data_IF_391140284418
#
_entry.id   IF_391140284418
#
_cell.length_a   1.000
_cell.length_b   1.000
_cell.length_c   1.000
_cell.angle_alpha   90.00
_cell.angle_beta   90.00
_cell.angle_gamma   90.00
#
_symmetry.space_group_name_H-M   'P 1'
#
loop_
_entity.id
_entity.type
_entity.pdbx_description
1 polymer ?
#
# COMPACT_ATOMS: atom_id res chain seq x y z
N UNK A 1 -18.49 -42.50 -22.58
CA UNK A 1 -18.13 -42.07 -21.78
C UNK A 1 -16.87 -40.86 -21.44
N UNK A 2 -18.24 -39.99 -20.50
CA UNK A 2 -18.06 -38.69 -20.41
C UNK A 2 -16.70 -38.34 -19.41
N UNK A 3 -15.69 -38.01 -20.34
CA UNK A 3 -14.07 -37.89 -18.87
C UNK A 3 -15.03 -36.24 -18.53
N UNK A 4 -15.33 -35.96 -17.06
CA UNK A 4 -15.41 -35.22 -16.61
C UNK A 4 -14.19 -34.24 -16.16
N UNK A 5 -14.21 -33.31 -16.74
CA UNK A 5 -13.23 -32.10 -17.07
C UNK A 5 -13.27 -31.22 -15.83
N UNK A 6 -13.85 -30.94 -14.78
CA UNK A 6 -14.05 -30.59 -13.28
C UNK A 6 -13.06 -30.66 -12.08
N UNK A 7 -12.59 -32.25 -12.35
CA UNK A 7 -11.85 -33.00 -11.30
C UNK A 7 -10.37 -32.16 -11.65
N UNK A 8 -9.53 -31.38 -12.50
CA UNK A 8 -8.34 -31.13 -12.65
C UNK A 8 -7.95 -29.58 -12.31
N UNK A 9 -9.10 -29.06 -12.13
CA UNK A 9 -8.85 -27.32 -11.12
C UNK A 9 -8.57 -27.19 -9.72
N UNK A 10 -8.61 -28.32 -8.93
CA UNK A 10 -9.03 -28.18 -7.21
C UNK A 10 -7.51 -28.94 -6.78
N UNK A 11 -6.47 -28.61 -7.35
CA UNK A 11 -5.49 -28.73 -6.58
C UNK A 11 -4.25 -28.06 -7.10
N UNK A 12 -4.43 -26.80 -7.31
CA UNK A 12 -3.23 -26.11 -6.86
C UNK A 12 -3.21 -24.67 -6.57
N UNK A 13 -4.48 -24.22 -5.89
CA UNK A 13 -4.52 -22.99 -5.14
C UNK A 13 -4.39 -22.99 -3.76
N UNK A 14 -3.17 -23.72 -3.44
CA UNK A 14 -2.67 -23.49 -1.85
C UNK A 14 -1.84 -21.82 -2.22
N UNK A 15 -3.07 -20.83 -2.08
CA UNK A 15 -3.01 -19.25 -1.89
C UNK A 15 -1.93 -19.22 -0.70
N UNK A 16 -0.78 -19.29 -1.04
CA UNK A 16 0.45 -18.96 0.42
C UNK A 16 -0.01 -17.72 1.23
N UNK A 17 -1.13 -17.78 2.44
CA UNK A 17 -1.23 -16.95 2.91
C UNK A 17 0.40 -16.46 3.93
N UNK A 18 0.22 -15.39 4.07
CA UNK A 18 1.51 -15.06 4.93
C UNK A 18 1.41 -15.55 6.23
N UNK A 19 2.40 -16.04 6.95
CA UNK A 19 1.80 -16.06 7.96
C UNK A 19 2.37 -14.94 9.13
N UNK A 20 1.83 -15.16 10.30
CA UNK A 20 1.94 -13.53 11.06
C UNK A 20 3.20 -13.42 11.70
N UNK A 21 4.12 -14.20 11.51
CA UNK A 21 5.69 -13.55 11.62
C UNK A 21 5.99 -12.69 10.46
N UNK A 22 5.69 -12.98 9.46
CA UNK A 22 6.14 -12.47 8.18
C UNK A 22 5.19 -11.24 8.33
N UNK A 23 4.29 -11.35 8.73
CA UNK A 23 3.04 -9.74 8.49
C UNK A 23 4.04 -8.96 9.32
N UNK A 24 4.43 -9.63 10.89
CA UNK A 24 5.19 -8.51 11.54
C UNK A 24 6.90 -8.38 11.38
N UNK A 25 7.38 -8.81 10.84
CA UNK A 25 8.37 -8.60 10.52
C UNK A 25 8.01 -7.64 9.10
N UNK A 26 7.28 -7.76 8.07
CA UNK A 26 7.03 -6.75 7.04
C UNK A 26 6.40 -5.45 8.05
N UNK A 27 5.69 -5.74 8.66
CA UNK A 27 5.24 -4.24 9.48
C UNK A 27 6.25 -3.37 10.14
N UNK A 28 7.29 -4.17 11.01
CA UNK A 28 8.45 -3.95 11.64
C UNK A 28 9.56 -3.07 10.56
N UNK A 29 9.64 -3.69 9.27
CA UNK A 29 10.34 -3.52 8.29
C UNK A 29 10.22 -1.61 7.43
N UNK A 30 8.24 -1.66 7.55
CA UNK A 30 8.23 -0.39 6.56
C UNK A 30 7.90 0.39 7.83
N UNK A 31 7.71 0.56 9.19
CA UNK A 31 7.56 1.08 10.53
C UNK A 31 9.54 1.89 10.76
N UNK A 32 10.29 0.70 10.39
CA UNK A 32 12.15 1.63 10.86
C UNK A 32 12.46 1.92 9.24
N UNK A 33 11.66 2.12 7.81
CA UNK A 33 12.35 2.83 7.24
C UNK A 33 12.53 4.56 7.75
N UNK A 34 13.51 5.17 7.58
CA UNK A 34 13.82 6.43 8.39
C UNK A 34 12.87 7.90 7.74
N UNK A 35 12.50 7.67 6.81
CA UNK A 35 11.20 8.47 5.79
C UNK A 35 9.98 8.29 6.95
N UNK A 36 9.53 6.97 6.64
CA UNK A 36 8.29 6.38 7.16
C UNK A 36 8.14 7.05 8.64
N UNK A 37 9.70 6.63 9.26
CA UNK A 37 9.44 7.29 10.70
C UNK A 37 9.48 8.83 10.73
N UNK A 38 10.01 9.46 9.64
CA UNK A 38 10.03 10.89 10.03
C UNK A 38 8.40 11.52 9.22
N UNK A 39 7.89 11.09 8.97
CA UNK A 39 6.82 11.15 8.67
C UNK A 39 5.59 10.68 9.52
N UNK A 40 5.74 10.27 10.56
CA UNK A 40 4.87 9.52 11.60
C UNK A 40 3.74 8.14 11.17
N UNK A 41 4.50 7.36 9.73
CA UNK A 41 3.64 6.67 9.44
C UNK A 41 3.49 5.59 10.49
N UNK A 42 2.04 4.91 10.44
CA UNK A 42 2.05 3.78 11.33
C UNK A 42 1.22 2.87 9.96
N UNK A 43 1.81 1.41 10.29
CA UNK A 43 0.88 0.42 9.77
C UNK A 43 -0.33 -0.09 10.26
N UNK A 44 -1.27 0.32 10.05
CA UNK A 44 -2.71 -0.41 10.38
C UNK A 44 -2.89 -1.93 10.35
N UNK A 45 -3.21 -1.88 8.77
CA UNK A 45 -3.30 -3.36 8.35
C UNK A 45 -2.19 -3.85 7.10
N UNK A 46 -1.95 -4.79 7.20
CA UNK A 46 -1.31 -5.57 6.48
C UNK A 46 -1.40 -6.83 6.39
N UNK A 47 -1.32 -7.51 4.76
CA UNK A 47 -1.65 -8.84 4.37
C UNK A 47 -2.71 -8.49 3.37
N UNK A 48 -2.43 -9.83 2.95
CA UNK A 48 -3.43 -10.88 1.31
C UNK A 48 -3.26 -9.81 0.30
N UNK A 49 -2.31 -8.68 0.33
CA UNK A 49 -1.91 -8.06 -0.95
C UNK A 49 -2.67 -6.68 -0.49
N UNK A 50 -2.84 -6.72 0.56
CA UNK A 50 -3.52 -5.04 1.09
C UNK A 50 -2.45 -4.47 2.27
N UNK A 51 -2.88 -3.34 2.22
CA UNK A 51 -1.91 -2.34 3.30
C UNK A 51 -3.09 -1.02 3.87
N UNK A 52 -2.94 -0.97 4.74
CA UNK A 52 -3.46 0.16 5.64
C UNK A 52 -2.33 1.03 6.49
N UNK A 53 -2.44 2.45 5.97
CA UNK A 53 -1.02 3.13 6.46
C UNK A 53 -1.78 4.06 6.80
N UNK A 54 -1.51 4.79 8.19
CA UNK A 54 -1.71 6.50 8.64
C UNK A 54 -0.82 6.72 8.81
N UNK A 55 -1.13 8.30 9.08
CA UNK A 55 -0.11 9.75 8.57
C UNK A 55 -0.38 10.51 9.81
N UNK A 56 -0.05 10.77 10.92
CA UNK A 56 -1.00 12.03 11.20
C UNK A 56 -0.13 13.57 11.03
N UNK A 57 -1.51 14.31 11.39
CA UNK A 57 -0.82 15.60 10.87
C UNK A 57 0.35 16.56 11.95
N UNK A 58 1.04 16.75 11.10
CA UNK A 58 2.60 17.57 11.59
C UNK A 58 2.53 18.69 11.28
N UNK A 59 2.55 19.96 11.92
CA UNK A 59 2.80 21.21 10.94
C UNK A 59 3.82 21.33 10.61
N UNK A 60 4.90 20.57 10.74
CA UNK A 60 6.32 20.27 9.71
C UNK A 60 6.05 19.96 8.23
N UNK A 61 4.76 19.39 8.13
CA UNK A 61 4.67 18.70 7.06
C UNK A 61 3.68 19.65 6.12
N UNK A 62 3.13 21.20 6.65
CA UNK A 62 2.64 21.89 6.02
C UNK A 62 2.80 22.41 4.72
N UNK A 63 2.12 22.37 3.59
CA UNK A 63 2.61 23.00 1.90
C UNK A 63 2.03 24.50 2.03
N UNK A 64 0.87 24.59 2.75
CA UNK A 64 0.59 25.81 2.84
C UNK A 64 0.10 26.59 4.08
N UNK A 65 1.22 27.42 4.14
CA UNK A 65 0.88 28.08 5.34
C UNK A 65 -0.19 29.05 6.38
N UNK A 66 -0.53 29.38 4.91
CA UNK A 66 -2.04 30.07 4.98
C UNK A 66 -3.10 29.49 5.72
N UNK A 67 -3.97 28.24 5.23
CA UNK A 67 -4.69 27.14 5.20
C UNK A 67 -4.21 26.11 5.93
N UNK A 68 -3.15 25.54 6.08
CA UNK A 68 -2.39 24.89 7.03
C UNK A 68 -2.60 23.03 6.54
N UNK A 69 -2.88 23.33 5.24
CA UNK A 69 -2.92 21.70 4.48
C UNK A 69 -1.64 21.44 4.47
N UNK A 70 -1.60 20.19 4.52
CA UNK A 70 -0.31 19.45 4.36
C UNK A 70 -0.15 19.67 3.19
N UNK A 71 1.55 19.18 2.62
CA UNK A 71 1.94 19.37 1.41
C UNK A 71 1.46 17.79 0.61
N UNK A 72 1.21 17.83 -0.65
CA UNK A 72 1.13 16.94 -1.20
C UNK A 72 2.23 15.77 -1.55
N UNK A 73 3.20 16.16 -1.48
CA UNK A 73 4.55 15.41 -1.33
C UNK A 73 4.51 14.38 -0.13
N UNK A 74 3.56 14.94 1.06
CA UNK A 74 3.28 13.90 2.27
C UNK A 74 2.62 13.12 1.73
N UNK A 75 1.61 13.29 1.28
CA UNK A 75 0.35 12.63 0.70
C UNK A 75 1.00 11.51 -0.25
N UNK A 76 1.83 11.95 -1.54
CA UNK A 76 2.05 10.77 -2.23
C UNK A 76 3.47 10.07 -1.64
N UNK A 77 4.16 10.45 -0.53
CA UNK A 77 4.82 9.56 -0.07
C UNK A 77 4.38 8.00 0.72
N UNK A 78 3.42 8.64 1.27
CA UNK A 78 2.40 7.60 2.32
C UNK A 78 1.86 6.64 1.28
N UNK A 79 1.10 7.28 -0.02
CA UNK A 79 0.40 6.30 -1.13
C UNK A 79 1.97 5.84 -1.81
N UNK A 80 2.79 6.04 -1.84
CA UNK A 80 3.62 4.84 -2.19
C UNK A 80 4.23 3.79 -1.40
N UNK A 81 4.51 4.12 -0.37
CA UNK A 81 4.40 3.14 0.97
C UNK A 81 3.35 2.28 1.22
N UNK A 82 1.79 2.99 1.17
CA UNK A 82 1.44 1.95 1.24
C UNK A 82 0.95 0.70 -0.04
N UNK A 83 1.94 1.54 -1.28
CA UNK A 83 1.50 0.69 -2.14
C UNK A 83 2.71 -0.22 -2.29
N UNK A 84 4.05 -0.27 -2.13
CA UNK A 84 4.89 -0.80 -1.84
C UNK A 84 4.11 -2.83 -0.49
N UNK A 85 3.92 -1.53 0.55
CA UNK A 85 3.40 -2.77 1.36
C UNK A 85 2.26 -3.17 1.01
N UNK A 86 1.49 -3.04 0.32
CA UNK A 86 0.66 -3.90 -0.45
C UNK A 86 1.43 -5.12 -1.26
N UNK A 87 2.36 -4.42 -2.18
CA UNK A 87 2.55 -5.49 -2.97
C UNK A 87 3.34 -6.51 -2.28
N UNK A 88 4.54 -6.34 -1.00
CA UNK A 88 4.88 -7.22 -0.04
C UNK A 88 4.02 -8.25 0.46
N UNK A 89 3.19 -7.53 0.73
CA UNK A 89 1.77 -8.17 1.20
C UNK A 89 1.40 -9.31 0.80
N UNK A 90 1.52 -9.22 -0.72
CA UNK A 90 0.79 -9.85 -1.38
C UNK A 90 1.46 -11.69 -2.01
N UNK A 91 0.20 -12.42 -1.75
CA UNK A 91 1.20 -14.41 -2.07
C UNK A 91 1.73 -14.47 -2.85
N UNK A 92 1.71 -13.73 -4.16
CA UNK A 92 2.66 -14.69 -4.88
C UNK A 92 3.70 -13.24 -5.34
N UNK A 93 3.80 -11.97 -4.29
CA UNK A 93 4.78 -11.58 -4.45
C UNK A 93 6.16 -11.81 -3.80
N UNK A 94 7.39 -11.40 -3.66
CA UNK A 94 8.43 -11.40 -2.64
C UNK A 94 8.23 -10.12 -1.96
N UNK A 95 9.28 -10.57 -1.20
CA UNK A 95 9.51 -9.12 -0.04
C UNK A 95 10.40 -8.41 -0.48
N UNK A 96 10.82 -8.10 -1.64
CA UNK A 96 11.49 -6.74 -2.16
C UNK A 96 10.14 -6.31 -3.08
N UNK A 97 10.20 -5.13 -3.11
CA UNK A 97 9.69 -4.24 -4.51
C UNK A 97 10.39 -2.77 -4.80
N UNK A 98 10.10 -2.31 -5.96
CA UNK A 98 10.55 -0.77 -5.65
C UNK A 98 9.38 -0.46 -6.64
N UNK A 99 9.39 1.01 -6.70
CA UNK A 99 7.74 1.75 -7.53
C UNK A 99 8.77 2.05 -9.04
N UNK A 100 8.10 1.36 -9.86
CA UNK A 100 8.07 1.68 -11.28
C UNK A 100 7.15 3.14 -11.60
N UNK A 101 5.94 3.16 -11.18
CA UNK A 101 5.55 4.10 -11.70
C UNK A 101 4.40 4.32 -10.81
N UNK A 102 3.78 5.51 -10.52
CA UNK A 102 2.95 6.15 -9.55
C UNK A 102 2.17 6.96 -10.05
N UNK A 103 0.60 7.15 -10.58
CA UNK A 103 -0.27 8.10 -10.71
C UNK A 103 -1.14 8.46 -10.13
N UNK A 104 -0.59 9.59 -9.45
CA UNK A 104 -1.83 9.99 -8.24
C UNK A 104 -2.59 11.09 -8.61
N UNK A 105 -4.33 11.10 -8.32
CA UNK A 105 -4.64 11.82 -9.03
C UNK A 105 -5.53 12.86 -7.17
N UNK A 106 -4.78 14.41 -7.32
CA UNK A 106 -5.56 14.71 -6.25
C UNK A 106 -6.89 15.46 -5.87
N UNK A 107 -8.11 14.81 -5.28
CA UNK A 107 -9.33 15.31 -5.28
C UNK A 107 -9.76 16.18 -4.83
N UNK A 108 -9.15 16.20 -3.73
CA UNK A 108 -9.07 17.72 -2.51
C UNK A 108 -8.25 17.91 -1.67
N UNK A 109 -8.12 18.74 -1.14
CA UNK A 109 -6.99 19.24 0.02
C UNK A 109 -7.69 18.85 1.46
N UNK A 110 -6.10 18.17 2.42
CA UNK A 110 -6.99 17.07 3.35
C UNK A 110 -7.10 18.03 4.41
N UNK A 111 -8.40 17.52 5.20
CA UNK A 111 -8.33 18.60 6.39
C UNK A 111 -7.27 18.93 7.30
N UNK A 112 -7.10 20.40 8.03
CA UNK A 112 -5.68 20.02 8.69
C UNK A 112 -6.13 19.93 9.90
N UNK A 113 -4.75 18.90 10.83
CA UNK A 113 -5.14 19.01 12.18
C UNK A 113 -5.49 17.19 12.19
N UNK A 114 -6.21 16.67 10.99
CA UNK A 114 -6.78 15.29 11.10
C UNK A 114 -5.41 14.36 10.42
N UNK A 115 -5.47 13.77 10.65
CA UNK A 115 -4.93 11.78 10.36
C UNK A 115 -5.10 11.71 8.83
N UNK A 116 -4.19 11.36 7.50
CA UNK A 116 -4.40 11.01 6.83
C UNK A 116 -4.19 8.92 6.80
N UNK A 117 -5.20 8.25 6.07
CA UNK A 117 -5.14 6.94 6.24
C UNK A 117 -4.68 6.76 4.41
N UNK A 118 -4.29 5.98 4.06
CA UNK A 118 -4.02 5.27 2.39
C UNK A 118 -4.04 3.60 2.77
N UNK A 119 -5.36 3.46 1.88
CA UNK A 119 -5.81 2.15 1.86
C UNK A 119 -5.38 2.00 0.46
N UNK A 120 -4.50 0.42 0.37
CA UNK A 120 -3.62 0.55 -0.61
C UNK A 120 -4.15 -1.65 -1.46
N UNK A 121 -4.64 -1.58 -2.55
CA UNK A 121 -4.66 -2.97 -2.64
C UNK A 121 -3.55 -3.72 -4.02
N UNK A 122 -3.07 -4.49 -4.03
CA UNK A 122 -2.14 -5.26 -4.88
C UNK A 122 -3.10 -5.69 -5.74
N UNK A 123 -3.83 -5.39 -6.99
CA UNK A 123 -4.76 -6.39 -7.68
C UNK A 123 -4.44 -7.59 -8.24
N UNK A 124 -2.81 -7.48 -8.66
CA UNK A 124 -2.95 -8.07 -9.68
C UNK A 124 -1.35 -8.56 -10.14
N UNK A 125 -0.68 -9.31 -10.01
CA UNK A 125 0.86 -9.52 -9.86
C UNK A 125 1.41 -10.37 -11.29
N UNK A 126 2.53 -10.41 -11.67
CA UNK A 126 2.99 -11.22 -12.91
C UNK A 126 4.17 -11.26 -12.51
N UNK A 127 5.23 -12.24 -13.37
CA UNK A 127 6.49 -12.69 -12.78
C UNK A 127 7.06 -11.63 -12.33
N UNK A 128 6.93 -10.25 -12.81
CA UNK A 128 7.80 -9.42 -12.86
C UNK A 128 7.39 -7.97 -12.46
N UNK A 129 6.54 -7.88 -12.67
CA UNK A 129 5.67 -6.33 -12.05
C UNK A 129 3.69 -7.12 -11.57
N UNK A 130 3.97 -5.68 -10.06
CA UNK A 130 2.59 -5.99 -9.85
C UNK A 130 1.60 -4.84 -9.63
N UNK A 131 0.68 -4.42 -9.82
CA UNK A 131 -0.33 -3.78 -10.12
C UNK A 131 -1.01 -3.30 -8.86
N UNK A 132 -0.85 -2.00 -8.19
CA UNK A 132 -1.43 -1.51 -7.13
C UNK A 132 -2.64 -0.26 -7.56
N UNK A 133 -3.32 -0.20 -6.67
CA UNK A 133 -4.42 0.76 -6.44
C UNK A 133 -4.56 1.57 -5.06
N UNK A 134 -5.08 2.74 -4.77
CA UNK A 134 -4.65 3.21 -3.31
C UNK A 134 -5.43 4.39 -3.46
N UNK A 135 -6.12 4.69 -2.33
CA UNK A 135 -6.83 5.46 -2.10
C UNK A 135 -6.67 6.53 -0.33
N UNK A 136 -6.47 7.56 -0.30
CA UNK A 136 -6.12 8.36 1.10
C UNK A 136 -6.99 9.37 1.06
N UNK A 137 -7.45 9.05 2.38
CA UNK A 137 -8.78 9.58 3.13
C UNK A 137 -8.03 10.10 4.46
N UNK A 138 -8.77 11.13 4.59
CA UNK A 138 -9.12 12.02 6.23
C UNK A 138 -9.98 11.47 6.79
N UNK A 139 -10.61 11.79 7.87
CA UNK A 139 -12.13 11.41 8.74
C UNK A 139 -13.63 11.07 7.70
N UNK A 140 -13.57 12.17 6.64
CA UNK A 140 -14.08 12.24 5.34
C UNK A 140 -14.09 10.86 4.30
N UNK A 141 -14.39 9.38 5.28
CA UNK A 141 -14.30 8.21 4.18
C UNK A 141 -15.28 8.62 2.89
N UNK A 142 -15.98 9.04 2.50
CA UNK A 142 -16.41 9.03 1.42
C UNK A 142 -16.25 10.27 0.05
N UNK A 143 -15.22 11.14 0.90
CA UNK A 143 -14.71 11.55 -0.72
C UNK A 143 -13.12 12.20 0.13
N UNK A 144 -12.47 10.97 -1.13
CA UNK A 144 -11.16 10.83 -0.94
C UNK A 144 -10.31 12.59 -1.03
N UNK A 145 -9.40 12.58 -0.40
CA UNK A 145 -8.57 13.48 -0.83
C UNK A 145 -6.98 12.97 -2.04
N UNK A 146 -6.90 11.42 -1.93
CA UNK A 146 -6.08 11.49 -3.08
C UNK A 146 -6.62 10.10 -3.77
N UNK A 147 -6.35 9.65 -4.63
CA UNK A 147 -6.39 8.31 -5.73
C UNK A 147 -5.18 7.88 -6.22
N UNK A 148 -5.03 6.84 -6.45
CA UNK A 148 -3.45 6.44 -7.47
C UNK A 148 -3.59 5.45 -7.37
N UNK A 149 -2.85 5.10 -8.90
CA UNK A 149 -2.69 3.89 -9.65
C UNK A 149 -1.06 3.45 -10.16
N UNK A 150 -0.75 2.68 -9.93
CA UNK A 150 0.96 2.27 -10.16
C UNK A 150 1.39 0.96 -9.97
N UNK A 151 2.33 0.72 -10.81
CA UNK A 151 3.35 -0.43 -10.93
C UNK A 151 4.73 -0.65 -10.27
N UNK A 152 4.79 -1.92 -9.77
CA UNK A 152 6.44 -2.17 -8.84
C UNK A 152 6.85 -3.42 -8.97
N UNK A 153 7.89 -3.35 -9.13
CA UNK A 153 8.88 -4.71 -9.09
C UNK A 153 8.58 -5.47 -8.36
N UNK A 154 8.10 -6.84 -8.99
CA UNK A 154 8.39 -8.24 -8.18
C UNK A 154 9.63 -8.59 -8.06
N UNK A 155 10.25 -8.81 -6.93
CA UNK A 155 11.65 -9.55 -6.58
C UNK A 155 10.89 -10.70 -6.14
N UNK A 156 11.03 -12.01 -6.74
CA UNK A 156 11.18 -13.08 -5.99
C UNK A 156 12.07 -13.73 -5.36
N UNK A 157 12.17 -13.79 -4.17
CA UNK A 157 13.76 -13.89 -3.14
C UNK A 157 14.24 -15.00 -3.96
N UNK A 158 15.39 -14.96 -3.58
CA UNK A 158 16.42 -15.94 -4.03
C UNK A 158 16.10 -17.19 -3.30
N UNK A 159 15.60 -18.31 -4.16
CA UNK A 159 15.27 -19.73 -4.26
C UNK A 159 16.73 -19.94 -3.75
#
# INVERSE_FOLDING_TARGET
>A
MQINCLAIYSLSLITKVMKQKEIDAARQFIEAIPHSQRLGMKVEQLGEGRAVISMPYDKALIGDPVTKVIHGGAVSALMDTAGGAAVVAHPLAGLGTATLDLRIDYMRPATPGQTITATAECYHVTRTVAFVRATACDVDTARPVATATGAFTVSKGLA
#
